data_IF_480113103171
#
_entry.id   IF_480113103171
#
_cell.length_a   1.000
_cell.length_b   1.000
_cell.length_c   1.000
_cell.angle_alpha   90.00
_cell.angle_beta   90.00
_cell.angle_gamma   90.00
#
_symmetry.space_group_name_H-M   'P 1'
#
loop_
_entity.id
_entity.type
_entity.pdbx_description
1 polymer ?
#
# COMPACT_ATOMS: atom_id res chain seq x y z
N UNK A 1 -15.97 -49.93 -19.34
CA UNK A 1 -15.89 -50.05 -21.09
C UNK A 1 -16.21 -49.07 -21.67
N UNK A 2 -17.45 -48.15 -21.63
CA UNK A 2 -17.51 -46.71 -22.53
C UNK A 2 -16.88 -45.64 -22.26
N UNK A 3 -16.76 -44.89 -21.16
CA UNK A 3 -15.53 -44.28 -21.02
C UNK A 3 -14.67 -44.38 -21.60
N UNK A 4 -13.90 -45.76 -21.24
CA UNK A 4 -12.83 -46.09 -22.05
C UNK A 4 -12.48 -45.86 -23.60
N UNK A 5 -13.63 -46.48 -24.62
CA UNK A 5 -13.43 -45.80 -26.00
C UNK A 5 -13.53 -45.13 -26.22
N UNK A 6 -14.74 -43.60 -25.34
CA UNK A 6 -14.90 -42.98 -25.62
C UNK A 6 -12.77 -41.81 -25.76
N UNK A 7 -11.98 -42.05 -24.85
CA UNK A 7 -11.16 -42.09 -24.29
C UNK A 7 -10.48 -42.48 -25.59
N UNK A 8 -10.25 -43.62 -26.03
CA UNK A 8 -9.12 -43.79 -27.14
C UNK A 8 -9.69 -43.14 -28.53
N UNK A 9 -11.00 -42.90 -28.78
CA UNK A 9 -11.59 -42.52 -29.93
C UNK A 9 -11.31 -41.16 -30.09
N UNK A 10 -11.30 -40.04 -28.96
CA UNK A 10 -10.98 -38.77 -28.71
C UNK A 10 -9.38 -38.31 -29.09
N UNK A 11 -8.39 -39.55 -27.95
CA UNK A 11 -6.82 -39.26 -28.02
C UNK A 11 -6.78 -39.77 -29.80
N UNK A 12 -7.40 -40.31 -30.44
CA UNK A 12 -7.47 -40.60 -31.85
C UNK A 12 -6.89 -39.24 -32.72
N UNK A 13 -8.42 -38.85 -32.24
CA UNK A 13 -8.75 -36.91 -33.34
C UNK A 13 -7.68 -36.32 -32.84
N UNK A 14 -7.01 -36.22 -32.21
CA UNK A 14 -6.18 -34.77 -31.25
C UNK A 14 -4.54 -35.36 -31.56
N UNK A 15 -4.42 -36.43 -32.09
CA UNK A 15 -2.99 -37.38 -32.85
C UNK A 15 -3.23 -36.89 -34.19
N UNK A 16 -4.47 -37.17 -34.86
CA UNK A 16 -4.43 -36.68 -36.14
C UNK A 16 -4.73 -35.37 -36.77
N UNK A 17 -4.77 -34.26 -35.57
CA UNK A 17 -4.87 -33.22 -36.02
C UNK A 17 -3.67 -32.03 -36.00
N UNK A 18 -2.88 -33.02 -34.84
CA UNK A 18 -1.31 -32.26 -34.68
C UNK A 18 -0.66 -33.09 -35.29
N UNK A 19 0.02 -32.73 -36.10
CA UNK A 19 1.45 -33.27 -37.24
C UNK A 19 2.24 -32.67 -36.69
N UNK A 20 2.69 -31.90 -35.54
CA UNK A 20 4.06 -31.13 -35.27
C UNK A 20 4.04 -32.12 -34.11
N UNK A 21 5.35 -32.41 -33.44
CA UNK A 21 6.08 -33.11 -32.59
C UNK A 21 5.57 -34.34 -31.21
N UNK A 22 5.80 -35.30 -31.49
CA UNK A 22 5.19 -36.58 -31.46
C UNK A 22 6.03 -37.52 -29.76
N UNK A 23 6.76 -36.87 -29.36
CA UNK A 23 6.92 -38.22 -27.99
C UNK A 23 6.61 -36.95 -26.78
N UNK A 24 7.13 -36.10 -26.86
CA UNK A 24 6.89 -35.08 -25.54
C UNK A 24 5.24 -34.69 -25.47
N UNK A 25 4.85 -34.84 -26.67
CA UNK A 25 2.85 -34.51 -26.63
C UNK A 25 2.18 -35.01 -25.54
N UNK A 26 2.80 -36.75 -25.89
CA UNK A 26 1.82 -37.68 -25.05
C UNK A 26 1.83 -37.67 -23.98
N UNK A 27 3.14 -37.26 -23.31
CA UNK A 27 3.28 -37.32 -21.68
C UNK A 27 2.16 -36.23 -21.47
N UNK A 28 2.43 -35.43 -21.99
CA UNK A 28 1.36 -33.85 -21.81
C UNK A 28 0.11 -34.00 -21.93
N UNK A 29 -0.56 -34.25 -22.90
CA UNK A 29 -1.69 -35.13 -23.03
C UNK A 29 -1.96 -35.77 -22.45
N UNK A 30 -1.45 -36.64 -22.23
CA UNK A 30 -1.79 -37.68 -21.01
C UNK A 30 -1.96 -37.15 -19.22
N UNK A 31 -1.04 -36.27 -19.22
CA UNK A 31 -1.54 -35.49 -17.67
C UNK A 31 -2.80 -34.49 -17.70
N UNK A 32 -3.27 -33.73 -19.18
CA UNK A 32 -3.77 -32.87 -19.07
C UNK A 32 -5.65 -33.35 -18.90
N UNK A 33 -5.48 -35.20 -19.77
CA UNK A 33 -6.60 -35.83 -19.30
C UNK A 33 -7.01 -36.68 -18.75
N UNK A 34 -5.69 -37.05 -17.69
CA UNK A 34 -6.28 -37.62 -16.76
C UNK A 34 -6.44 -36.99 -15.85
N UNK A 35 -6.15 -35.58 -15.24
CA UNK A 35 -6.62 -33.87 -14.96
C UNK A 35 -7.98 -34.34 -15.28
N UNK A 36 -8.23 -34.10 -16.16
CA UNK A 36 -10.04 -34.10 -16.78
C UNK A 36 -10.64 -35.07 -16.29
N UNK A 37 -10.10 -36.65 -16.36
CA UNK A 37 -10.30 -37.09 -15.63
C UNK A 37 -11.07 -36.97 -14.87
N UNK A 38 -10.46 -36.70 -13.67
CA UNK A 38 -10.02 -36.48 -12.05
C UNK A 38 -11.51 -35.31 -11.61
N UNK A 39 -11.33 -34.67 -12.91
CA UNK A 39 -12.74 -33.45 -12.64
C UNK A 39 -13.78 -33.81 -13.66
N UNK A 40 -14.12 -34.74 -14.09
CA UNK A 40 -15.25 -35.07 -15.32
C UNK A 40 -15.41 -34.45 -16.19
N UNK A 41 -14.55 -33.59 -16.61
CA UNK A 41 -14.80 -32.06 -17.57
C UNK A 41 -14.93 -32.99 -18.85
N UNK A 42 -14.23 -34.22 -19.45
CA UNK A 42 -14.48 -34.59 -20.70
C UNK A 42 -15.61 -35.11 -21.31
N UNK A 43 -17.30 -34.70 -21.03
CA UNK A 43 -18.08 -34.49 -21.34
C UNK A 43 -18.50 -33.61 -22.50
N UNK A 44 -17.56 -32.27 -22.35
CA UNK A 44 -17.84 -31.19 -23.46
C UNK A 44 -16.42 -30.54 -24.02
N UNK A 45 -15.33 -31.13 -24.63
CA UNK A 45 -14.47 -31.17 -25.25
C UNK A 45 -14.10 -30.14 -26.47
N UNK A 46 -13.88 -29.19 -26.21
CA UNK A 46 -13.70 -27.90 -27.20
C UNK A 46 -12.54 -28.19 -28.10
N UNK A 47 -11.88 -28.91 -28.15
CA UNK A 47 -10.31 -29.44 -28.68
C UNK A 47 -9.19 -28.68 -28.12
N UNK A 48 -8.21 -28.96 -28.56
CA UNK A 48 -6.33 -28.69 -27.75
C UNK A 48 -5.86 -27.57 -28.18
N UNK A 49 -5.93 -26.48 -27.67
CA UNK A 49 -5.26 -25.50 -27.87
C UNK A 49 -3.42 -25.33 -27.09
N UNK A 50 -2.73 -24.35 -27.98
CA UNK A 50 -1.55 -24.39 -26.87
C UNK A 50 -1.58 -23.09 -26.76
N UNK A 51 -0.72 -21.64 -25.39
CA UNK A 51 -0.31 -20.73 -25.37
C UNK A 51 1.20 -20.84 -25.34
N UNK A 52 2.07 -19.86 -25.96
CA UNK A 52 3.05 -19.63 -25.28
C UNK A 52 3.25 -18.10 -24.50
N UNK A 53 4.01 -18.85 -23.03
CA UNK A 53 3.80 -17.53 -22.45
C UNK A 53 4.97 -16.64 -22.11
N UNK A 54 4.81 -15.52 -22.07
CA UNK A 54 5.74 -14.10 -22.00
C UNK A 54 7.61 -14.58 -21.47
N UNK A 55 7.59 -15.35 -20.52
CA UNK A 55 8.72 -15.30 -20.03
C UNK A 55 9.22 -16.56 -20.75
N UNK A 56 9.41 -17.11 -22.19
CA UNK A 56 9.89 -17.89 -22.62
C UNK A 56 9.55 -19.60 -22.14
N UNK A 57 8.26 -19.40 -21.27
CA UNK A 57 7.66 -20.81 -20.58
C UNK A 57 6.55 -21.06 -21.54
N UNK A 58 6.58 -22.19 -22.23
CA UNK A 58 5.28 -22.47 -22.90
C UNK A 58 4.28 -23.72 -22.12
N UNK A 59 3.19 -22.76 -22.18
CA UNK A 59 2.37 -24.08 -21.40
C UNK A 59 1.02 -24.00 -22.56
N UNK A 60 1.09 -25.60 -22.68
CA UNK A 60 0.00 -25.94 -23.43
C UNK A 60 -1.53 -26.46 -22.37
N UNK A 61 -2.56 -26.07 -23.24
CA UNK A 61 -4.02 -26.42 -22.29
C UNK A 61 -5.09 -26.70 -23.13
N UNK A 62 -5.83 -27.15 -22.66
CA UNK A 62 -7.34 -27.85 -22.93
C UNK A 62 -8.20 -26.62 -22.36
N UNK A 63 -9.08 -26.11 -23.27
CA UNK A 63 -10.22 -25.56 -22.51
C UNK A 63 -11.67 -26.20 -22.70
N UNK A 64 -12.25 -25.81 -21.82
CA UNK A 64 -14.02 -26.93 -21.50
C UNK A 64 -14.65 -25.96 -21.67
N UNK A 65 -15.54 -25.47 -23.02
CA UNK A 65 -16.23 -24.44 -23.42
C UNK A 65 -17.07 -23.92 -22.21
N UNK A 66 -17.76 -25.28 -22.13
CA UNK A 66 -19.22 -25.40 -21.40
C UNK A 66 -19.52 -24.66 -19.55
N UNK A 67 -17.83 -25.27 -19.17
CA UNK A 67 -17.94 -25.25 -17.58
C UNK A 67 -17.16 -24.02 -17.10
N UNK A 68 -16.29 -22.97 -17.85
CA UNK A 68 -15.10 -22.27 -17.63
C UNK A 68 -14.39 -22.91 -16.94
N UNK A 69 -13.97 -23.73 -17.17
CA UNK A 69 -12.73 -24.51 -17.01
C UNK A 69 -11.38 -24.48 -17.77
N UNK A 70 -10.39 -24.39 -17.51
CA UNK A 70 -8.91 -24.67 -18.11
C UNK A 70 -7.91 -25.59 -17.63
N UNK A 71 -7.16 -26.87 -18.01
CA UNK A 71 -6.63 -27.92 -17.77
C UNK A 71 -5.10 -27.14 -18.42
N UNK A 72 -4.14 -26.63 -17.72
CA UNK A 72 -2.89 -26.45 -18.24
C UNK A 72 -1.56 -27.10 -17.85
N UNK A 73 -0.79 -27.54 -18.77
CA UNK A 73 0.65 -27.99 -18.43
C UNK A 73 1.79 -27.11 -19.11
N UNK A 74 2.56 -26.53 -17.88
CA UNK A 74 3.80 -26.37 -17.95
C UNK A 74 4.78 -27.12 -18.72
N UNK A 75 5.43 -26.86 -19.50
CA UNK A 75 6.39 -27.63 -20.23
C UNK A 75 7.53 -28.02 -19.00
N UNK A 76 8.18 -29.12 -19.20
CA UNK A 76 9.26 -29.12 -17.94
C UNK A 76 8.33 -29.58 -16.42
N UNK A 77 6.84 -29.24 -16.40
CA UNK A 77 6.38 -29.45 -15.07
C UNK A 77 6.26 -31.22 -14.75
N UNK A 78 5.79 -31.56 -13.52
CA UNK A 78 5.54 -33.45 -13.27
C UNK A 78 4.07 -33.17 -13.15
N UNK A 79 3.47 -31.83 -13.25
CA UNK A 79 1.87 -32.26 -13.73
C UNK A 79 1.07 -31.11 -13.87
N UNK A 80 -0.31 -31.38 -14.42
CA UNK A 80 -1.42 -30.27 -15.34
C UNK A 80 -1.94 -29.91 -14.16
N UNK A 81 -2.53 -28.18 -14.09
CA UNK A 81 -3.35 -27.53 -12.83
C UNK A 81 -4.56 -27.25 -13.94
N UNK A 82 -5.88 -27.59 -13.04
CA UNK A 82 -7.00 -27.32 -13.64
C UNK A 82 -6.99 -25.56 -12.84
N UNK A 83 -8.05 -24.79 -13.81
CA UNK A 83 -8.14 -23.49 -13.53
C UNK A 83 -9.75 -23.87 -13.83
N UNK A 84 -10.89 -23.20 -12.59
CA UNK A 84 -12.07 -22.87 -13.07
C UNK A 84 -13.29 -21.92 -12.30
N UNK A 85 -13.93 -22.06 -12.69
CA UNK A 85 -14.88 -20.75 -11.84
C UNK A 85 -15.08 -19.75 -12.42
N UNK A 86 -14.96 -18.82 -11.08
CA UNK A 86 -14.77 -17.07 -11.48
C UNK A 86 -13.22 -17.40 -11.09
N UNK A 87 -12.43 -17.60 -11.08
CA UNK A 87 -11.18 -17.21 -11.28
C UNK A 87 -10.71 -17.72 -12.60
N UNK A 88 -11.54 -18.88 -13.36
CA UNK A 88 -11.12 -19.18 -14.72
C UNK A 88 -11.51 -18.04 -15.62
N UNK A 89 -12.62 -17.17 -15.20
CA UNK A 89 -13.57 -16.24 -16.13
C UNK A 89 -12.33 -15.17 -15.97
N UNK A 90 -11.62 -14.71 -14.97
CA UNK A 90 -10.66 -13.94 -14.82
C UNK A 90 -9.47 -14.17 -15.77
N UNK A 91 -8.90 -15.49 -15.04
CA UNK A 91 -7.75 -15.47 -15.85
C UNK A 91 -7.78 -15.75 -17.49
N UNK A 92 -8.73 -15.99 -18.05
CA UNK A 92 -9.35 -16.30 -19.98
C UNK A 92 -9.19 -14.94 -20.27
N UNK A 93 -9.53 -14.09 -19.62
CA UNK A 93 -9.30 -12.30 -20.04
C UNK A 93 -7.71 -11.90 -19.60
N UNK A 94 -7.30 -12.38 -18.96
CA UNK A 94 -5.69 -11.98 -19.26
C UNK A 94 -5.15 -13.00 -20.14
N UNK A 95 -5.70 -14.20 -20.36
CA UNK A 95 -4.87 -14.69 -21.96
C UNK A 95 -5.44 -14.00 -22.63
N UNK A 96 -6.41 -13.60 -23.15
CA UNK A 96 -6.66 -12.93 -24.61
C UNK A 96 -6.85 -11.48 -24.80
N UNK A 97 -6.03 -10.79 -23.47
CA UNK A 97 -5.96 -8.86 -23.27
C UNK A 97 -6.95 -8.46 -23.27
N UNK A 98 -6.39 -7.10 -23.34
CA UNK A 98 -7.04 -6.10 -23.25
C UNK A 98 -8.10 -5.61 -24.48
N UNK A 99 -8.76 -6.03 -25.19
CA UNK A 99 -9.84 -5.61 -26.14
C UNK A 99 -10.31 -4.09 -25.90
N UNK A 100 -9.86 -3.07 -26.63
CA UNK A 100 -10.33 -1.80 -27.00
C UNK A 100 -10.56 -1.94 -27.82
N UNK A 101 -11.65 -1.65 -28.38
CA UNK A 101 -13.22 -1.01 -29.25
C UNK A 101 -12.73 0.36 -29.51
N UNK A 102 -12.12 0.76 -30.47
CA UNK A 102 -12.09 2.28 -31.15
C UNK A 102 -13.12 2.91 -31.38
N UNK A 103 -13.80 3.49 -31.61
CA UNK A 103 -14.93 4.32 -32.09
C UNK A 103 -15.01 4.31 -33.92
N UNK A 104 -13.93 3.97 -34.58
CA UNK A 104 -13.54 3.41 -35.46
C UNK A 104 -13.85 2.17 -36.11
N UNK A 105 -13.87 1.65 -35.24
CA UNK A 105 -14.18 0.02 -35.24
C UNK A 105 -12.81 -0.76 -34.89
N UNK A 106 -12.44 0.02 -34.97
CA UNK A 106 -10.37 -0.58 -35.21
C UNK A 106 -10.23 -1.61 -33.38
N UNK A 107 -9.92 -2.64 -33.96
CA UNK A 107 -9.72 -3.78 -31.92
C UNK A 107 -8.20 -2.99 -32.00
N UNK A 108 -7.75 -2.42 -30.85
CA UNK A 108 -6.80 -2.43 -30.16
C UNK A 108 -6.36 -3.32 -29.15
N UNK A 109 -5.43 -3.82 -29.31
CA UNK A 109 -4.97 -4.89 -27.94
C UNK A 109 -4.11 -3.96 -26.77
N UNK A 110 -4.72 -3.66 -25.53
CA UNK A 110 -3.39 -2.85 -24.75
C UNK A 110 -3.21 -3.22 -23.66
N UNK A 111 -1.56 -3.59 -23.52
CA UNK A 111 -1.38 -4.47 -22.20
C UNK A 111 -1.42 -5.78 -21.69
N UNK A 112 -0.47 -6.48 -21.51
CA UNK A 112 -0.21 -7.33 -20.62
C UNK A 112 -0.66 -8.99 -20.99
N UNK A 113 -1.03 -9.79 -22.53
CA UNK A 113 -0.91 -10.66 -21.88
C UNK A 113 -0.16 -11.24 -21.48
N UNK A 114 -0.83 -12.81 -20.72
CA UNK A 114 -0.11 -13.52 -20.15
C UNK A 114 1.06 -13.21 -19.16
N UNK A 115 0.57 -12.17 -18.21
CA UNK A 115 1.77 -11.37 -17.00
C UNK A 115 1.83 -12.04 -16.23
N UNK A 116 0.36 -12.66 -15.76
CA UNK A 116 0.50 -13.79 -14.69
C UNK A 116 1.20 -15.41 -15.09
N UNK A 117 1.67 -15.67 -15.91
CA UNK A 117 2.24 -16.81 -16.11
C UNK A 117 0.94 -17.91 -16.30
N UNK A 118 2.06 -19.18 -16.05
CA UNK A 118 0.99 -20.40 -16.01
C UNK A 118 0.61 -20.60 -14.52
N UNK A 119 -1.05 -21.51 -14.17
CA UNK A 119 -0.71 -22.17 -13.00
C UNK A 119 0.13 -22.69 -12.31
N UNK A 120 0.49 -22.88 -11.36
CA UNK A 120 1.57 -23.24 -10.36
C UNK A 120 1.20 -24.70 -9.34
N UNK A 121 -0.18 -24.60 -9.07
CA UNK A 121 -0.92 -25.28 -8.50
C UNK A 121 -1.92 -25.39 -8.82
N UNK A 122 -2.97 -26.25 -8.39
CA UNK A 122 -4.45 -26.11 -8.40
C UNK A 122 -5.17 -25.00 -7.48
N UNK A 123 -6.40 -24.92 -8.10
CA UNK A 123 -7.35 -23.61 -7.12
C UNK A 123 -7.61 -24.68 -5.61
N UNK A 124 -7.36 -24.03 -4.64
CA UNK A 124 -7.65 -24.37 -3.11
C UNK A 124 -8.78 -23.63 -2.78
N UNK A 125 -9.67 -24.01 -2.06
CA UNK A 125 -10.28 -23.35 -0.79
C UNK A 125 -9.30 -22.41 0.64
N UNK A 126 -9.33 -21.32 0.87
CA UNK A 126 -8.80 -20.83 1.52
C UNK A 126 -9.03 -21.56 2.96
N UNK A 127 -8.16 -21.41 3.45
CA UNK A 127 -7.85 -22.21 4.76
C UNK A 127 -9.66 -21.89 5.67
N UNK A 128 -9.10 -20.03 6.47
CA UNK A 128 -9.86 -19.91 6.80
C UNK A 128 -10.92 -19.15 7.23
N UNK A 129 -11.15 -18.61 5.76
CA UNK A 129 -12.53 -17.60 4.97
C UNK A 129 -12.69 -18.53 3.87
N UNK A 130 -14.27 -18.25 3.85
CA UNK A 130 -14.14 -19.04 2.31
C UNK A 130 -14.51 -17.94 1.20
N UNK A 131 -13.53 -18.55 0.57
CA UNK A 131 -13.46 -18.14 -0.93
C UNK A 131 -12.73 -19.61 -1.51
N UNK A 132 -11.37 -18.97 -2.73
CA UNK A 132 -10.73 -19.78 -3.46
C UNK A 132 -9.46 -19.00 -3.59
N UNK A 133 -8.78 -19.67 -3.76
CA UNK A 133 -7.15 -19.05 -4.32
C UNK A 133 -6.44 -19.74 -5.30
N UNK A 134 -5.57 -19.40 -6.14
CA UNK A 134 -4.59 -20.33 -7.29
C UNK A 134 -3.26 -19.61 -7.63
N UNK A 135 -2.50 -19.79 -7.88
CA UNK A 135 -1.42 -19.23 -7.68
C UNK A 135 -0.64 -19.43 -9.23
N UNK A 136 -0.20 -18.48 -9.25
CA UNK A 136 0.13 -18.44 -10.96
C UNK A 136 2.02 -17.95 -11.09
N UNK A 137 2.94 -18.38 -12.05
CA UNK A 137 4.10 -17.82 -12.04
C UNK A 137 4.34 -16.46 -11.51
N UNK A 138 3.20 -15.34 -12.03
CA UNK A 138 3.67 -14.14 -12.24
C UNK A 138 2.60 -13.59 -10.99
N UNK A 139 1.75 -14.32 -10.12
CA UNK A 139 0.71 -13.73 -9.57
C UNK A 139 -0.28 -14.74 -8.58
N UNK A 140 -1.06 -14.23 -7.96
CA UNK A 140 -2.14 -14.33 -7.87
C UNK A 140 -3.58 -14.36 -7.67
N UNK A 141 -4.56 -15.08 -8.03
CA UNK A 141 -5.98 -15.00 -8.32
C UNK A 141 -6.50 -15.48 -7.02
N UNK A 142 -7.30 -14.46 -6.67
CA UNK A 142 -8.06 -14.94 -4.72
C UNK A 142 -9.48 -14.49 -5.75
N UNK A 143 -10.44 -15.18 -5.02
CA UNK A 143 -11.95 -14.90 -5.36
C UNK A 143 -13.04 -15.37 -3.96
N UNK A 144 -13.32 -14.45 -3.29
CA UNK A 144 -14.62 -14.61 -2.71
C UNK A 144 -16.28 -14.26 -2.87
N UNK A 145 -16.81 -14.67 -2.15
CA UNK A 145 -18.31 -13.96 -2.83
C UNK A 145 -19.09 -12.90 -2.90
N UNK A 146 -17.56 -11.94 -1.61
CA UNK A 146 -18.59 -10.37 -1.70
C UNK A 146 -17.30 -9.71 -2.08
N UNK A 147 -16.29 -10.25 -2.49
CA UNK A 147 -14.97 -9.52 -3.66
C UNK A 147 -15.15 -9.96 -4.94
N UNK A 148 -15.22 -10.64 -5.21
CA UNK A 148 -15.43 -11.44 -6.32
C UNK A 148 -13.85 -11.84 -6.82
N UNK A 149 -13.49 -12.19 -8.23
CA UNK A 149 -12.20 -12.87 -8.12
C UNK A 149 -11.30 -11.59 -8.38
N UNK A 150 -9.57 -11.58 -8.22
CA UNK A 150 -8.65 -10.61 -8.10
C UNK A 150 -7.74 -11.06 -8.47
N UNK A 151 -6.61 -10.18 -9.20
CA UNK A 151 -5.33 -10.64 -8.96
C UNK A 151 -4.14 -9.41 -8.12
N UNK A 152 -3.12 -10.61 -7.52
CA UNK A 152 -2.40 -9.35 -6.69
C UNK A 152 -0.76 -10.23 -7.56
N UNK A 153 -0.11 -9.40 -7.39
CA UNK A 153 1.47 -9.47 -8.23
C UNK A 153 2.39 -8.82 -7.42
N UNK A 154 3.49 -9.48 -8.15
CA UNK A 154 4.61 -8.56 -8.51
C UNK A 154 5.27 -8.35 -6.21
N UNK A 155 5.36 -6.69 -6.42
CA UNK A 155 5.81 -6.67 -5.02
C UNK A 155 4.64 -6.75 -3.92
N UNK A 156 3.86 -6.10 -4.71
CA UNK A 156 2.12 -5.91 -3.62
C UNK A 156 2.00 -7.48 -3.03
N UNK A 157 1.94 -8.06 -3.85
CA UNK A 157 1.78 -10.21 -4.00
C UNK A 157 2.88 -10.55 -2.87
N UNK A 158 4.27 -9.93 -2.76
CA UNK A 158 5.37 -10.45 -1.91
C UNK A 158 4.65 -9.86 -0.38
N UNK A 159 4.01 -8.66 -0.39
CA UNK A 159 3.96 -8.05 1.06
C UNK A 159 2.91 -8.66 1.71
N UNK A 160 1.49 -8.97 0.79
CA UNK A 160 0.37 -9.59 1.35
C UNK A 160 0.77 -11.26 1.88
N UNK A 161 1.29 -11.98 1.36
CA UNK A 161 2.37 -13.31 1.44
C UNK A 161 2.49 -13.01 3.16
N UNK A 162 3.62 -11.94 3.06
CA UNK A 162 4.58 -12.10 4.22
C UNK A 162 3.50 -11.77 5.47
N UNK A 163 2.52 -10.95 5.12
CA UNK A 163 1.48 -10.80 6.51
C UNK A 163 0.26 -11.49 6.03
N UNK A 164 0.64 -13.12 5.64
CA UNK A 164 -0.48 -14.00 5.27
C UNK A 164 -1.97 -14.01 5.55
N UNK A 165 -1.22 -13.41 3.88
CA UNK A 165 -2.77 -13.77 2.18
C UNK A 165 -4.01 -13.34 3.09
N UNK A 166 -4.80 -13.63 2.79
CA UNK A 166 -6.36 -13.86 2.92
C UNK A 166 -6.83 -13.75 4.50
N UNK A 167 -5.61 -14.31 5.26
CA UNK A 167 -5.94 -14.27 6.56
C UNK A 167 -5.48 -13.15 7.26
N UNK A 168 -4.46 -12.54 7.00
CA UNK A 168 -4.05 -10.90 7.28
C UNK A 168 -5.29 -10.21 7.49
N UNK A 169 -4.80 -9.40 8.24
CA UNK A 169 -6.23 -8.11 8.77
C UNK A 169 -6.71 -7.24 7.60
N UNK A 170 -5.79 -7.66 6.36
CA UNK A 170 -6.03 -6.85 4.78
C UNK A 170 -7.29 -7.88 4.45
N UNK A 171 -7.24 -9.34 4.56
CA UNK A 171 -8.50 -10.06 3.81
C UNK A 171 -8.39 -10.24 2.46
N UNK A 172 -9.42 -10.45 1.91
CA UNK A 172 -9.24 -10.80 0.13
C UNK A 172 -9.36 -9.37 -0.57
N UNK A 173 -8.49 -9.59 -1.81
CA UNK A 173 -8.44 -8.01 -2.62
C UNK A 173 -9.87 -8.32 -3.00
N UNK A 174 -9.89 -6.70 -3.57
CA UNK A 174 -11.09 -6.10 -3.77
C UNK A 174 -11.21 -5.03 -5.55
N UNK A 175 -9.61 -5.16 -5.53
CA UNK A 175 -9.50 -4.75 -7.22
C UNK A 175 -7.94 -5.64 -7.32
N UNK A 176 -7.89 -5.47 -8.70
CA UNK A 176 -6.72 -6.10 -9.43
C UNK A 176 -5.53 -4.73 -8.73
N UNK A 177 -4.70 -5.25 -9.63
CA UNK A 177 -3.43 -4.28 -9.04
C UNK A 177 -3.39 -3.31 -10.21
N UNK A 178 -3.42 -1.60 -9.30
CA UNK A 178 -3.50 -0.88 -10.71
C UNK A 178 -2.75 0.17 -10.86
N UNK A 179 -2.30 0.73 -11.63
CA UNK A 179 -1.08 2.01 -11.05
C UNK A 179 -1.46 2.95 -10.98
N UNK A 180 -0.85 4.12 -10.31
CA UNK A 180 -1.27 5.09 -9.48
C UNK A 180 -1.69 6.19 -10.39
N UNK A 181 -2.39 7.05 -10.24
CA UNK A 181 -3.13 8.16 -11.13
C UNK A 181 -1.85 9.46 -11.14
N UNK A 182 -0.89 8.94 -10.74
CA UNK A 182 0.73 9.74 -11.19
C UNK A 182 1.82 9.14 -12.09
N UNK A 183 1.36 8.10 -12.02
CA UNK A 183 2.53 7.13 -13.08
C UNK A 183 2.95 6.16 -12.21
N UNK A 184 3.63 6.42 -11.17
CA UNK A 184 5.02 6.04 -10.57
C UNK A 184 4.90 4.85 -9.46
N UNK A 185 3.72 4.67 -8.72
CA UNK A 185 3.53 3.70 -7.81
C UNK A 185 2.26 2.52 -8.44
N UNK A 186 1.70 1.62 -7.84
CA UNK A 186 0.89 0.86 -8.47
C UNK A 186 0.09 0.60 -6.44
N UNK A 187 -0.73 -0.14 -6.36
CA UNK A 187 -1.95 -0.49 -5.65
C UNK A 187 -2.78 -1.49 -6.01
N UNK A 188 -2.78 -2.32 -4.83
CA UNK A 188 -4.15 -3.02 -4.76
C UNK A 188 -5.20 -2.80 -3.27
N UNK A 189 -6.53 -2.67 -3.46
CA UNK A 189 -7.34 -2.52 -2.14
C UNK A 189 -7.80 -3.92 -2.15
N UNK A 190 -8.07 -4.29 -0.79
CA UNK A 190 -8.26 -5.31 0.28
C UNK A 190 -9.58 -4.63 0.83
N UNK A 191 -9.87 -5.75 1.36
CA UNK A 191 -11.26 -5.78 2.08
C UNK A 191 -10.62 -4.34 3.72
N UNK A 192 -9.95 -4.88 4.03
CA UNK A 192 -9.33 -4.31 5.21
C UNK A 192 -8.43 -3.53 5.02
N UNK A 193 -7.86 -2.73 3.91
CA UNK A 193 -7.53 -1.76 3.41
C UNK A 193 -6.48 -1.94 2.22
N UNK A 194 -5.79 -1.26 2.04
CA UNK A 194 -4.54 -1.26 0.63
C UNK A 194 -3.51 -1.54 0.94
N UNK A 195 -2.61 -2.36 -0.08
CA UNK A 195 -0.87 -2.42 0.06
C UNK A 195 -0.52 -1.02 -1.17
N UNK A 196 -0.07 -0.09 -1.28
CA UNK A 196 1.13 0.35 -2.31
C UNK A 196 2.33 0.06 -2.34
N UNK A 197 2.55 0.28 -3.81
CA UNK A 197 3.98 -0.07 -3.89
C UNK A 197 4.43 1.15 -4.53
N UNK A 198 5.67 1.78 -4.44
CA UNK A 198 6.65 2.90 -5.16
C UNK A 198 8.11 2.32 -5.27
N UNK A 199 8.70 2.46 -6.47
CA UNK A 199 9.99 1.90 -7.01
C UNK A 199 10.93 2.19 -5.92
N UNK A 200 10.68 3.92 -5.47
CA UNK A 200 11.72 4.44 -4.69
C UNK A 200 11.39 4.07 -3.05
N UNK A 201 10.19 4.15 -2.84
CA UNK A 201 10.16 4.39 -1.38
C UNK A 201 9.35 2.38 -0.36
N UNK A 202 9.50 2.04 -1.42
CA UNK A 202 9.07 0.03 -0.74
C UNK A 202 7.69 0.13 -0.85
N UNK A 203 7.05 -1.40 -0.33
CA UNK A 203 5.61 -1.82 -0.40
C UNK A 203 4.94 -1.89 0.93
N UNK A 204 4.02 -0.73 1.54
CA UNK A 204 3.52 -1.07 2.55
C UNK A 204 1.49 -1.32 2.68
N UNK A 205 1.57 -1.59 3.95
CA UNK A 205 -0.11 -2.01 3.81
C UNK A 205 -0.38 -0.46 4.96
N UNK A 206 -1.92 -0.35 4.58
CA UNK A 206 -2.78 0.79 4.72
C UNK A 206 -3.79 0.21 5.95
N UNK A 207 -3.89 -0.06 6.89
CA UNK A 207 -5.18 -0.46 7.30
C UNK A 207 -6.08 0.49 6.98
N UNK A 208 -7.32 0.00 7.14
CA UNK A 208 -8.90 0.73 6.31
C UNK A 208 -8.96 1.81 6.96
N UNK A 209 -8.76 1.95 8.49
CA UNK A 209 -9.20 3.17 8.99
C UNK A 209 -7.86 4.75 8.91
N UNK A 210 -6.73 4.26 8.71
CA UNK A 210 -5.87 5.06 8.24
C UNK A 210 -6.26 5.20 6.93
N UNK A 211 -6.72 4.77 5.85
CA UNK A 211 -6.92 4.56 4.60
C UNK A 211 -7.70 5.44 4.38
N UNK A 212 -9.15 5.60 5.25
CA UNK A 212 -10.33 6.14 5.11
C UNK A 212 -9.74 7.59 5.48
N UNK A 213 -9.10 7.96 6.50
CA UNK A 213 -8.18 9.81 6.60
C UNK A 213 -7.46 10.05 5.70
N UNK A 214 -6.38 9.10 5.26
CA UNK A 214 -5.46 9.38 3.73
C UNK A 214 -6.41 10.10 2.68
N UNK A 215 -7.31 9.00 2.29
CA UNK A 215 -8.42 9.49 1.23
C UNK A 215 -9.13 10.57 1.38
N UNK A 216 -9.41 11.29 2.46
CA UNK A 216 -9.65 12.50 2.98
C UNK A 216 -8.65 13.60 2.28
N UNK A 217 -7.55 13.08 2.68
CA UNK A 217 -6.26 14.08 2.19
C UNK A 217 -6.15 14.09 1.14
N UNK A 218 -6.58 13.02 0.01
CA UNK A 218 -6.10 13.42 -1.46
C UNK A 218 -5.60 11.96 -2.07
N UNK A 219 -5.22 10.95 -0.93
CA UNK A 219 -4.33 9.92 -1.17
C UNK A 219 -3.14 10.51 -1.69
N UNK A 220 -2.10 9.50 -2.23
CA UNK A 220 -0.70 9.77 -2.97
C UNK A 220 -0.63 10.96 -3.77
N UNK A 221 -2.13 11.51 -4.13
CA UNK A 221 -1.13 13.21 -4.70
C UNK A 221 -1.39 14.19 -3.62
N UNK A 222 -2.49 13.62 -2.92
CA UNK A 222 -2.86 14.44 -1.39
C UNK A 222 -1.40 14.90 -0.40
N UNK A 223 -2.00 15.91 0.69
CA UNK A 223 -0.77 16.33 1.88
C UNK A 223 0.21 15.04 1.82
N UNK A 224 -0.59 14.27 1.90
CA UNK A 224 0.88 13.17 3.25
C UNK A 224 1.57 12.65 2.14
N UNK A 225 1.65 12.52 0.55
CA UNK A 225 2.04 11.37 -0.50
C UNK A 225 1.63 10.20 -0.10
N UNK A 226 2.37 9.19 -0.58
CA UNK A 226 2.75 7.60 -0.21
C UNK A 226 3.08 7.24 0.91
N UNK A 227 2.55 6.02 1.37
CA UNK A 227 2.89 5.68 2.88
C UNK A 227 4.45 5.16 2.83
N UNK A 228 5.83 5.36 3.78
CA UNK A 228 6.89 4.98 4.16
C UNK A 228 7.11 4.17 5.00
N UNK A 229 6.24 3.80 5.83
CA UNK A 229 5.92 2.53 6.77
C UNK A 229 4.68 2.01 6.51
N UNK A 230 4.87 0.39 7.05
CA UNK A 230 3.70 0.30 7.60
C UNK A 230 2.49 0.75 9.14
N UNK A 231 2.07 0.28 9.27
CA UNK A 231 1.05 0.74 10.74
C UNK A 231 2.39 0.02 11.94
N UNK A 232 2.83 1.54 12.44
CA UNK A 232 3.13 1.33 14.10
C UNK A 232 1.96 0.97 15.11
N UNK A 233 2.18 -0.07 16.37
CA UNK A 233 1.36 0.30 17.38
C UNK A 233 2.25 0.16 18.59
N UNK A 234 2.05 1.39 19.39
CA UNK A 234 2.86 1.46 20.32
C UNK A 234 2.35 2.53 21.30
N UNK A 235 2.14 1.86 22.86
CA UNK A 235 1.53 2.42 23.58
C UNK A 235 0.13 2.56 23.71
N UNK A 236 -0.75 1.90 22.69
CA UNK A 236 -1.66 2.54 22.05
C UNK A 236 -2.42 3.05 21.42
N UNK A 237 -0.88 3.77 20.52
CA UNK A 237 -0.99 4.58 19.73
C UNK A 237 -1.00 3.90 18.11
N UNK A 238 -1.46 4.36 17.28
CA UNK A 238 -1.18 3.74 15.82
C UNK A 238 -0.92 4.80 15.07
N UNK A 239 0.07 4.72 14.58
CA UNK A 239 0.96 5.60 13.39
C UNK A 239 1.37 5.03 12.58
N UNK A 240 1.07 5.73 11.06
CA UNK A 240 1.73 5.40 9.94
C UNK A 240 2.49 6.61 9.29
N UNK A 241 3.11 6.13 8.91
CA UNK A 241 4.30 7.50 8.78
C UNK A 241 3.89 7.34 6.86
N UNK A 242 4.06 8.93 6.03
CA UNK A 242 4.06 9.10 4.86
C UNK A 242 4.82 9.92 4.56
N UNK A 243 5.26 10.18 3.15
CA UNK A 243 6.32 10.88 2.43
C UNK A 243 6.49 12.26 3.69
N UNK A 244 5.35 13.41 3.54
CA UNK A 244 5.38 14.81 3.75
C UNK A 244 4.33 14.46 4.81
N UNK A 245 3.69 13.45 5.77
CA UNK A 245 2.61 13.46 7.27
C UNK A 245 2.90 12.08 7.44
N UNK A 246 2.30 12.04 8.70
CA UNK A 246 1.39 10.83 9.34
C UNK A 246 0.13 10.97 9.88
N UNK A 247 -0.84 9.65 9.79
CA UNK A 247 -1.64 9.22 10.22
C UNK A 247 -1.48 9.03 11.44
N UNK A 248 -2.12 9.85 12.56
CA UNK A 248 -1.70 9.57 14.15
C UNK A 248 -3.24 9.18 14.62
N UNK A 249 -3.42 8.16 15.33
CA UNK A 249 -4.33 7.87 16.40
C UNK A 249 -3.55 7.83 17.71
N UNK A 250 -4.23 8.53 19.06
CA UNK A 250 -3.66 8.42 19.76
C UNK A 250 -4.61 7.70 20.93
N UNK A 251 -4.30 7.38 22.40
CA UNK A 251 -5.04 5.77 22.61
C UNK A 251 -6.07 5.47 22.44
N UNK A 252 -6.52 4.70 20.88
CA UNK A 252 -6.95 4.51 20.29
C UNK A 252 -8.47 5.50 20.14
N UNK A 253 -8.29 6.85 19.85
CA UNK A 253 -9.09 8.15 19.67
C UNK A 253 -9.04 8.08 18.32
N UNK A 254 -9.58 9.58 17.66
CA UNK A 254 -9.78 9.94 16.33
C UNK A 254 -8.40 9.75 15.80
N UNK A 255 -8.49 9.03 14.33
CA UNK A 255 -6.97 9.33 13.54
C UNK A 255 -7.38 10.62 12.87
N UNK A 256 -6.57 11.22 13.67
CA UNK A 256 -5.70 12.47 12.88
C UNK A 256 -4.53 12.63 11.80
N UNK A 257 -4.54 14.10 10.89
CA UNK A 257 -3.00 13.86 10.54
C UNK A 257 -2.01 15.18 10.85
N UNK A 258 -0.80 14.71 10.49
CA UNK A 258 -0.24 15.61 11.21
C UNK A 258 1.06 15.78 9.67
N UNK A 259 1.26 17.36 8.66
CA UNK A 259 1.86 17.25 7.65
C UNK A 259 2.68 18.52 7.78
N UNK A 260 3.70 18.56 7.00
CA UNK A 260 4.66 19.64 6.73
C UNK A 260 3.32 20.65 5.50
N UNK A 261 3.47 22.14 6.15
CA UNK A 261 2.21 22.79 5.52
C UNK A 261 2.93 23.14 4.09
N UNK A 262 4.07 22.71 3.34
CA UNK A 262 4.63 23.34 2.28
C UNK A 262 5.60 21.92 2.21
N UNK A 263 5.19 20.64 1.31
CA UNK A 263 5.60 19.24 1.15
C UNK A 263 7.66 19.14 0.95
N UNK A 264 8.00 20.22 0.87
CA UNK A 264 9.53 20.53 0.45
C UNK A 264 10.28 21.17 1.18
N UNK A 265 9.35 22.04 2.35
CA UNK A 265 10.39 22.69 3.17
C UNK A 265 9.77 21.62 4.72
N UNK A 266 10.69 22.15 5.76
CA UNK A 266 10.77 21.61 6.94
C UNK A 266 9.50 21.88 7.75
N UNK A 267 8.71 21.72 8.29
CA UNK A 267 7.48 21.93 9.06
C UNK A 267 7.39 20.70 9.58
N UNK A 268 5.96 20.97 10.42
CA UNK A 268 5.43 20.23 11.94
C UNK A 268 5.63 18.96 11.85
N UNK A 269 5.56 17.89 10.90
CA UNK A 269 5.85 16.67 10.41
C UNK A 269 7.62 16.24 10.41
N UNK A 270 8.35 17.22 10.11
CA UNK A 270 9.59 16.76 10.09
C UNK A 270 10.09 17.05 11.03
N UNK A 271 9.57 18.05 11.72
CA UNK A 271 10.34 18.83 13.37
C UNK A 271 9.59 17.47 14.38
N UNK A 272 8.58 17.29 14.30
CA UNK A 272 8.17 15.63 14.74
C UNK A 272 8.89 14.49 14.78
N UNK A 273 9.15 14.23 13.82
CA UNK A 273 10.40 13.24 13.16
C UNK A 273 11.17 13.46 14.09
N UNK A 274 12.32 14.59 13.81
CA UNK A 274 13.60 14.97 14.92
C UNK A 274 13.38 14.92 16.23
N UNK A 275 12.24 14.83 16.74
CA UNK A 275 11.56 15.07 18.26
C UNK A 275 11.59 13.75 18.86
N UNK A 276 11.54 12.51 17.99
CA UNK A 276 11.50 10.85 18.23
C UNK A 276 10.63 10.35 17.35
N UNK A 277 9.74 11.01 16.60
CA UNK A 277 8.12 10.58 16.31
C UNK A 277 7.51 9.68 17.18
N UNK A 278 7.37 8.37 16.95
CA UNK A 278 6.37 7.76 17.63
C UNK A 278 7.06 7.89 19.66
N UNK A 279 8.24 7.93 19.83
CA UNK A 279 9.31 8.42 20.41
C UNK A 279 9.45 9.70 21.22
N UNK A 280 8.82 10.52 20.59
CA UNK A 280 8.77 11.87 20.89
C UNK A 280 8.79 12.21 22.51
N UNK A 281 9.87 13.08 22.57
CA UNK A 281 9.93 13.34 24.04
C UNK A 281 8.71 14.53 24.32
N UNK A 282 8.15 14.58 23.25
CA UNK A 282 6.80 16.03 23.25
C UNK A 282 5.83 14.88 23.96
N UNK A 283 5.65 13.75 24.09
CA UNK A 283 4.46 12.92 24.01
C UNK A 283 4.13 12.62 23.29
N UNK A 284 1.92 12.33 23.54
CA UNK A 284 1.27 11.76 22.45
C UNK A 284 0.84 13.64 21.99
N UNK A 285 0.26 13.24 20.42
CA UNK A 285 0.01 14.82 19.60
C UNK A 285 -1.77 14.66 20.34
N UNK A 286 -1.72 15.88 20.66
CA UNK A 286 -3.35 16.61 21.23
C UNK A 286 -4.52 17.26 20.19
N UNK A 287 -3.58 17.60 19.04
CA UNK A 287 -3.86 18.90 18.41
C UNK A 287 -2.93 18.72 17.18
N UNK A 288 -3.64 18.52 16.30
CA UNK A 288 -2.90 18.69 15.14
C UNK A 288 -2.89 20.04 14.04
N UNK A 289 -1.78 20.74 12.96
CA UNK A 289 -2.41 21.22 12.00
C UNK A 289 -3.53 22.34 11.96
N UNK A 290 -3.46 22.86 13.41
CA UNK A 290 -3.94 24.09 13.72
C UNK A 290 -3.53 25.20 12.88
N UNK A 291 -4.52 26.17 12.12
CA UNK A 291 -4.20 27.26 11.70
C UNK A 291 -3.86 28.24 12.89
N UNK A 292 -3.47 29.10 12.62
CA UNK A 292 -3.37 30.84 13.45
C UNK A 292 -4.26 31.91 13.01
N UNK A 293 -4.49 32.01 13.95
CA UNK A 293 -6.20 32.98 13.82
C UNK A 293 -5.76 34.25 13.05
N UNK A 294 -4.25 34.89 13.08
CA UNK A 294 -3.78 36.02 12.69
C UNK A 294 -3.23 35.45 11.34
N UNK A 295 -2.82 34.50 11.06
CA UNK A 295 -2.30 33.86 9.65
C UNK A 295 -2.73 32.93 9.53
N UNK A 296 -3.63 32.59 8.50
CA UNK A 296 -4.31 31.04 8.92
C UNK A 296 -3.40 30.52 7.72
N UNK A 297 -2.49 30.65 6.88
CA UNK A 297 -1.58 30.16 6.42
C UNK A 297 -0.34 29.42 6.84
N UNK A 298 -0.42 29.40 8.41
CA UNK A 298 0.67 28.61 9.72
C UNK A 298 0.13 28.14 9.96
N UNK A 299 0.64 26.50 10.50
CA UNK A 299 0.12 26.07 11.38
C UNK A 299 1.37 25.71 12.55
N UNK A 300 0.39 25.13 13.91
CA UNK A 300 1.05 24.48 14.92
C UNK A 300 0.16 23.07 15.14
N UNK A 301 1.14 22.08 15.46
CA UNK A 301 0.85 21.52 16.42
C UNK A 301 1.17 21.46 18.22
N UNK A 302 -0.08 20.69 19.08
CA UNK A 302 -0.36 20.46 20.11
C UNK A 302 0.26 18.88 20.63
N UNK A 303 1.36 19.08 21.54
CA UNK A 303 1.38 17.76 22.54
C UNK A 303 1.46 17.79 23.63
N UNK A 304 1.33 16.60 23.98
CA UNK A 304 1.17 16.39 26.02
C UNK A 304 2.23 17.23 26.58
N UNK A 305 3.17 17.43 26.16
CA UNK A 305 4.42 18.30 27.02
C UNK A 305 5.15 19.18 26.25
N UNK A 306 4.05 19.78 25.19
CA UNK A 306 5.18 20.76 24.25
C UNK A 306 4.21 20.93 22.85
N UNK A 307 4.81 22.09 21.83
CA UNK A 307 4.13 22.58 20.35
C UNK A 307 4.93 22.23 19.94
N UNK A 308 4.82 22.37 18.39
CA UNK A 308 5.46 22.45 17.34
C UNK A 308 4.69 23.54 16.29
N UNK A 309 5.80 24.67 16.38
CA UNK A 309 4.97 25.89 15.45
C UNK A 309 6.03 25.80 13.81
N UNK A 310 5.41 26.20 13.47
CA UNK A 310 5.78 26.68 12.27
C UNK A 310 6.01 28.25 11.79
N UNK A 311 6.89 28.58 11.90
CA UNK A 311 7.53 30.28 11.94
C UNK A 311 8.39 30.21 10.37
N UNK A 312 8.31 31.85 9.92
CA UNK A 312 9.52 32.17 9.14
C UNK A 312 10.79 32.46 10.02
N UNK A 313 12.16 31.71 9.30
CA UNK A 313 12.83 32.45 9.00
C UNK A 313 13.32 33.57 8.96
N UNK A 314 13.75 34.39 9.77
CA UNK A 314 13.87 35.96 9.78
C UNK A 314 15.06 36.12 8.65
N UNK A 315 14.24 37.37 7.83
CA UNK A 315 15.11 37.65 7.09
C UNK A 315 15.00 36.36 5.18
N UNK A 316 13.96 35.90 5.64
CA UNK A 316 13.93 34.52 3.98
C UNK A 316 12.49 34.75 3.94
N UNK A 317 12.15 33.87 2.80
CA UNK A 317 10.72 33.60 2.81
C UNK A 317 10.45 32.25 3.31
N UNK A 318 11.36 31.41 4.07
CA UNK A 318 11.61 30.32 4.25
C UNK A 318 10.45 29.88 5.56
N UNK A 319 9.81 29.36 5.69
CA UNK A 319 9.20 28.52 6.78
C UNK A 319 10.13 27.23 7.26
N UNK A 320 10.05 27.44 8.49
CA UNK A 320 10.92 26.34 9.43
C UNK A 320 9.83 25.90 10.80
N UNK A 321 10.10 24.83 11.37
CA UNK A 321 9.56 24.53 13.07
C UNK A 321 10.45 24.53 13.91
N UNK A 322 9.83 24.67 14.79
CA UNK A 322 10.38 25.09 16.10
C UNK A 322 9.55 24.16 17.19
N UNK A 323 10.36 23.93 18.40
CA UNK A 323 9.11 22.98 19.93
C UNK A 323 9.31 24.34 20.49
N UNK A 324 8.57 24.26 21.30
CA UNK A 324 8.55 24.60 22.82
C UNK A 324 7.64 24.54 23.04
N UNK A 325 8.83 23.71 24.60
CA UNK A 325 8.32 22.73 25.63
C UNK A 325 7.88 23.42 26.97
N UNK A 326 6.69 22.43 27.71
CA UNK A 326 5.68 22.95 29.06
C UNK A 326 6.77 23.17 29.95
N UNK A 327 6.86 24.51 30.67
CA UNK A 327 8.06 24.86 31.64
C UNK A 327 7.94 26.02 31.32
N UNK A 328 8.77 26.52 31.99
CA UNK A 328 9.03 28.09 32.37
C UNK A 328 9.28 28.90 31.67
N UNK A 329 9.79 28.54 30.15
CA UNK A 329 10.06 29.51 29.18
C UNK A 329 8.68 29.84 28.49
N UNK A 330 8.11 28.51 28.47
CA UNK A 330 6.16 28.37 27.73
C UNK A 330 5.60 29.54 28.67
N UNK A 331 5.51 29.04 30.32
CA UNK A 331 4.62 29.95 31.02
C UNK A 331 4.99 31.47 30.86
N UNK A 332 6.38 32.01 30.61
CA UNK A 332 6.28 32.77 30.46
C UNK A 332 5.73 33.22 29.01
N UNK A 333 6.20 32.90 28.14
CA UNK A 333 5.17 33.12 26.79
C UNK A 333 4.10 33.16 26.73
N UNK A 334 3.19 32.35 27.46
CA UNK A 334 2.02 32.37 27.64
C UNK A 334 1.47 33.60 28.24
N UNK A 335 1.88 34.16 29.07
CA UNK A 335 2.00 35.44 30.12
C UNK A 335 2.28 36.46 29.50
N UNK A 336 2.61 36.31 28.21
CA UNK A 336 2.95 37.49 26.82
C UNK A 336 1.70 37.26 25.73
N UNK A 337 0.82 36.70 26.26
CA UNK A 337 -0.26 36.12 25.27
C UNK A 337 -0.01 35.21 24.13
N UNK A 338 1.08 34.28 24.21
CA UNK A 338 1.61 33.56 22.98
C UNK A 338 2.14 34.11 21.81
N UNK A 339 1.54 33.50 20.81
CA UNK A 339 2.20 34.20 19.21
C UNK A 339 0.92 35.48 19.04
N UNK A 340 0.37 35.79 19.84
CA UNK A 340 -0.72 36.89 19.58
C UNK A 340 0.11 38.30 20.72
N UNK A 341 0.73 37.64 21.56
CA UNK A 341 1.85 38.63 21.91
C UNK A 341 3.06 39.39 21.03
N UNK A 342 3.67 40.23 22.01
CA UNK A 342 4.41 41.10 21.18
C UNK A 342 6.11 40.46 20.92
N UNK A 343 6.02 39.06 21.19
CA UNK A 343 6.99 37.99 21.29
C UNK A 343 6.95 37.55 20.13
N UNK A 344 5.53 37.03 18.97
CA UNK A 344 5.33 36.55 18.20
C UNK A 344 5.63 34.84 18.66
N UNK A 345 6.21 34.47 17.02
CA UNK A 345 6.37 33.04 16.60
C UNK A 345 7.79 32.43 17.30
N UNK A 346 8.05 31.54 17.88
CA UNK A 346 9.02 30.89 18.55
C UNK A 346 9.96 30.61 16.50
N UNK A 347 11.34 31.00 17.00
CA UNK A 347 12.74 31.11 15.44
C UNK A 347 13.88 30.25 15.83
N UNK A 348 13.60 29.17 16.71
CA UNK A 348 14.42 28.85 17.44
C UNK A 348 14.01 27.93 18.15
N UNK A 349 14.76 26.43 18.56
CA UNK A 349 14.72 25.47 19.38
C UNK A 349 15.00 26.29 20.61
N UNK A 350 14.33 25.43 22.04
CA UNK A 350 15.12 25.60 23.10
C UNK A 350 16.11 25.16 23.58
N UNK A 351 17.04 26.11 23.80
CA UNK A 351 18.56 25.44 24.06
C UNK A 351 18.89 25.60 25.50
N UNK A 352 20.11 24.79 25.69
CA UNK A 352 20.62 24.77 27.09
C UNK A 352 22.22 24.98 26.95
N UNK A 353 22.66 25.81 28.02
CA UNK A 353 24.03 25.88 28.24
C UNK A 353 24.58 25.85 29.93
N UNK A 354 25.66 25.27 30.04
CA UNK A 354 26.39 25.39 31.14
C UNK A 354 27.51 26.15 30.95
N UNK A 355 27.07 27.27 30.86
CA UNK A 355 28.57 28.41 31.02
C UNK A 355 28.75 29.03 32.82
N UNK A 356 28.16 28.66 33.42
CA UNK A 356 28.04 29.17 35.19
C UNK A 356 27.45 28.29 36.02
N UNK A 357 27.37 28.33 37.37
CA UNK A 357 26.85 27.42 38.31
C UNK A 357 25.67 26.73 37.96
N UNK A 358 24.45 27.35 36.98
CA UNK A 358 23.18 27.26 37.09
C UNK A 358 22.92 27.13 35.30
N UNK A 359 22.23 25.92 35.14
CA UNK A 359 21.94 25.80 33.85
C UNK A 359 20.91 27.01 33.45
N UNK A 360 21.66 27.94 32.32
CA UNK A 360 21.05 29.00 31.41
C UNK A 360 20.17 28.08 29.99
N UNK A 361 18.76 28.69 29.75
CA UNK A 361 17.75 28.05 29.03
C UNK A 361 17.91 29.23 28.25
N UNK A 362 17.77 29.28 27.22
CA UNK A 362 17.09 30.22 25.99
C UNK A 362 16.29 29.86 25.07
N UNK A 363 15.49 30.57 24.66
CA UNK A 363 14.91 30.59 23.18
C UNK A 363 14.21 31.77 23.05
N UNK A 364 14.70 31.65 21.19
CA UNK A 364 14.34 32.88 20.33
C UNK A 364 12.53 33.23 19.74
N UNK A 365 12.31 33.91 20.11
CA UNK A 365 11.46 34.85 19.18
C UNK A 365 11.29 35.46 18.41
N UNK A 366 10.45 36.06 17.16
CA UNK A 366 10.37 37.03 16.23
C UNK A 366 10.48 38.24 17.05
N UNK A 367 9.65 39.08 18.12
CA UNK A 367 10.11 39.78 19.01
C UNK A 367 11.66 39.63 20.34
N UNK A 368 11.68 38.68 20.43
CA UNK A 368 12.65 38.93 21.55
C UNK A 368 13.36 37.01 22.25
N UNK A 369 14.37 37.12 23.03
CA UNK A 369 14.79 36.04 23.37
C UNK A 369 13.85 35.96 25.18
N UNK A 370 13.92 34.80 25.12
CA UNK A 370 13.65 34.47 26.91
C UNK A 370 14.36 33.28 27.23
N UNK A 371 14.83 33.90 28.55
CA UNK A 371 16.59 33.18 29.51
C UNK A 371 14.75 32.53 30.12
N UNK A 372 16.10 31.71 31.20
CA UNK A 372 15.28 30.78 32.02
C UNK A 372 16.52 30.43 33.19
N UNK A 373 17.00 30.75 34.31
CA UNK A 373 17.71 30.14 34.86
C UNK A 373 16.61 29.66 36.07
N UNK A 374 17.41 29.04 37.11
CA UNK A 374 16.31 28.36 38.71
C UNK A 374 16.68 29.49 39.20
N UNK A 375 17.38 30.47 39.69
CA UNK A 375 17.45 31.66 40.23
C UNK A 375 16.55 32.50 39.91
N UNK A 376 16.29 32.76 38.86
CA UNK A 376 15.86 34.04 38.09
C UNK A 376 14.76 33.98 37.73
N UNK A 377 13.95 32.48 37.40
CA UNK A 377 13.20 31.96 36.89
C UNK A 377 12.82 32.48 34.93
N UNK A 378 12.00 32.89 34.55
CA UNK A 378 12.02 33.33 33.28
C UNK A 378 11.39 34.44 33.05
N UNK A 379 13.01 35.52 32.37
CA UNK A 379 13.05 36.62 32.14
C UNK A 379 13.35 36.57 30.62
N UNK A 380 12.68 38.00 29.76
CA UNK A 380 13.26 38.71 28.88
C UNK A 380 14.35 39.90 28.77
N UNK A 381 15.35 39.46 27.94
CA UNK A 381 16.68 40.21 27.87
C UNK A 381 16.07 41.26 26.91
N UNK A 382 15.35 42.40 27.17
CA UNK A 382 15.60 43.81 25.85
C UNK A 382 16.64 43.74 24.78
N UNK A 383 17.00 43.94 24.06
CA UNK A 383 17.53 44.76 23.17
C UNK A 383 17.89 45.54 23.55
#
# INVERSE_FOLDING_TARGET
MKNTIQYLAFFILILFSNKIYAQDNKTRTDKIMAKAVKYGLLKDVDGLQAIEFATNNKAYYLTFNRNGTGVYFKDGNAEAYAVWGDIYKVYAYFLDGDIKKGKDGRITVSNRQLFIGAPTGDQFKTPQKDGAGQYFEGGSLYWSAKTGTHEVHGNIRDKWKALGWENSFLGFPVTNETATPDGYGKFNFFEGGCIYYHPNLGTFAVPKMIAEVWKKEGWEKGKLGYPISDEIIKNNNSIQKFEFGAVISTKSGAYQVIYNSEKNKRGLYTKWLETGAENSYLGDLVTPNRSYPKNPYQYFAEFQKGYIYESFIKGTNNVDAFVIRKGPIFDYYVSKKWEQGYLGLPISDEMSSKKSVEELREQAFQGGVIYYTQSMGAFEKKK
#
